data_IF_256993375205
#
_entry.id   IF_256993375205
#
_cell.length_a   1.000
_cell.length_b   1.000
_cell.length_c   1.000
_cell.angle_alpha   90.00
_cell.angle_beta   90.00
_cell.angle_gamma   90.00
#
_symmetry.space_group_name_H-M   'P 1'
#
loop_
_entity.id
_entity.type
_entity.pdbx_description
1 polymer ?
#
# COMPACT_ATOMS: atom_id res chain seq x y z
N UNK A 1 74.58 2.87 34.35
CA UNK A 1 74.52 3.46 33.29
C UNK A 1 72.72 3.27 32.85
N UNK A 2 71.64 3.96 32.71
CA UNK A 2 70.52 3.71 33.05
C UNK A 2 69.86 3.87 31.41
N UNK A 3 70.07 3.09 30.89
CA UNK A 3 68.95 3.09 29.56
C UNK A 3 67.44 3.61 29.82
N UNK A 4 67.15 4.83 29.48
CA UNK A 4 65.63 5.24 29.71
C UNK A 4 65.02 4.60 28.08
N UNK A 5 64.17 3.94 28.33
CA UNK A 5 63.73 3.28 26.81
C UNK A 5 62.76 4.10 26.79
N UNK A 6 62.25 5.03 25.31
CA UNK A 6 61.12 5.57 25.23
C UNK A 6 60.05 5.02 25.41
N UNK A 7 58.98 4.83 26.49
CA UNK A 7 57.66 4.13 25.96
C UNK A 7 56.91 4.39 24.85
N UNK A 8 57.05 3.67 23.96
CA UNK A 8 55.99 3.97 22.71
C UNK A 8 54.61 4.23 23.04
N UNK A 9 54.02 5.86 23.15
CA UNK A 9 52.67 5.70 23.62
C UNK A 9 51.94 4.98 21.96
N UNK A 10 51.11 3.57 22.37
CA UNK A 10 50.49 3.16 21.24
C UNK A 10 48.96 4.18 21.25
N UNK A 11 48.96 5.16 20.36
CA UNK A 11 47.63 5.86 20.69
C UNK A 11 46.83 4.44 19.79
N UNK A 12 46.16 3.49 20.74
CA UNK A 12 44.77 3.07 20.09
C UNK A 12 43.52 4.22 19.38
N UNK A 13 43.68 4.32 18.35
CA UNK A 13 42.46 4.54 17.65
C UNK A 13 41.14 3.83 17.76
N UNK A 14 40.35 4.22 18.62
CA UNK A 14 39.13 3.86 18.76
C UNK A 14 38.21 4.22 17.73
N UNK A 15 38.43 3.44 16.55
CA UNK A 15 37.71 3.58 15.64
C UNK A 15 35.91 3.24 16.18
N UNK A 16 35.19 4.11 16.61
CA UNK A 16 33.85 4.00 16.83
C UNK A 16 33.06 3.95 15.86
N UNK A 17 32.90 2.77 15.38
CA UNK A 17 31.90 2.30 14.69
C UNK A 17 30.24 2.66 15.06
N UNK A 18 30.34 3.96 14.56
CA UNK A 18 28.79 4.21 14.54
C UNK A 18 27.34 3.33 13.81
N UNK A 19 27.48 2.03 14.38
CA UNK A 19 26.29 1.80 13.35
C UNK A 19 24.91 2.14 13.78
N UNK A 20 24.72 3.25 12.92
CA UNK A 20 23.26 3.45 12.33
C UNK A 20 22.31 2.55 12.07
N UNK A 21 21.52 1.84 13.01
CA UNK A 21 20.69 1.06 13.25
C UNK A 21 19.58 1.42 12.16
N UNK A 22 19.25 1.60 11.39
CA UNK A 22 18.02 2.04 10.67
C UNK A 22 16.90 1.06 10.99
N UNK A 23 16.05 1.28 12.03
CA UNK A 23 14.83 0.95 12.05
C UNK A 23 13.67 0.64 11.27
N UNK A 24 13.85 -0.94 10.80
CA UNK A 24 13.04 -0.53 9.90
C UNK A 24 11.82 -0.31 10.32
N UNK A 25 10.90 0.06 9.78
CA UNK A 25 9.20 0.79 10.20
C UNK A 25 8.91 -0.55 10.79
N UNK A 26 7.81 -1.09 11.74
CA UNK A 26 7.27 -1.59 12.14
C UNK A 26 5.84 -2.01 11.79
N UNK A 27 5.36 -3.09 11.21
CA UNK A 27 4.48 -3.46 10.77
C UNK A 27 3.11 -2.92 11.14
N UNK A 28 3.20 -1.97 12.85
CA UNK A 28 1.64 -1.38 13.10
C UNK A 28 2.32 0.30 12.62
N UNK A 29 3.37 0.73 11.92
CA UNK A 29 3.95 2.10 11.65
C UNK A 29 3.36 1.71 10.07
N UNK A 30 3.70 0.56 9.30
CA UNK A 30 3.05 0.94 7.85
C UNK A 30 1.86 0.56 7.75
N UNK A 31 0.97 0.30 8.59
CA UNK A 31 -0.30 0.07 8.51
C UNK A 31 -0.94 1.39 8.73
N UNK A 32 -0.43 2.13 9.77
CA UNK A 32 -1.12 3.53 10.51
C UNK A 32 -1.13 4.29 9.35
N UNK A 33 0.58 4.00 8.63
CA UNK A 33 1.04 5.45 7.24
C UNK A 33 0.07 4.83 6.01
N UNK A 34 -0.50 3.87 6.10
CA UNK A 34 -1.41 2.87 4.90
C UNK A 34 -2.51 3.94 5.22
N UNK A 35 -3.20 3.65 6.45
CA UNK A 35 -4.79 4.24 6.58
C UNK A 35 -4.59 5.90 6.58
N UNK A 36 -3.50 6.71 6.69
CA UNK A 36 -3.54 8.11 6.33
C UNK A 36 -3.94 8.09 4.99
N UNK A 37 -3.32 7.59 4.09
CA UNK A 37 -3.13 7.36 2.89
C UNK A 37 -4.55 7.19 2.14
N UNK A 38 -5.30 6.32 2.48
CA UNK A 38 -6.78 5.69 2.73
C UNK A 38 -7.32 6.94 3.17
N UNK A 39 -7.43 7.28 4.27
CA UNK A 39 -7.96 8.62 4.77
C UNK A 39 -8.37 10.00 3.93
N UNK A 40 -6.75 10.20 3.12
CA UNK A 40 -6.87 11.28 2.65
C UNK A 40 -7.34 10.81 1.10
N UNK A 41 -7.34 9.84 0.76
CA UNK A 41 -7.66 9.53 -0.37
C UNK A 41 -9.37 9.35 -0.72
N UNK A 42 -10.20 8.65 0.16
CA UNK A 42 -11.39 9.12 0.61
C UNK A 42 -12.02 10.83 0.78
N UNK A 43 -11.20 11.74 1.58
CA UNK A 43 -11.44 13.04 0.91
C UNK A 43 -11.12 13.53 0.08
N UNK A 44 -10.36 12.97 -0.52
CA UNK A 44 -10.53 13.67 -2.12
C UNK A 44 -11.40 13.12 -3.44
N UNK A 45 -11.43 11.78 -3.03
CA UNK A 45 -12.80 10.97 -4.21
C UNK A 45 -14.26 11.94 -3.66
N UNK A 46 -14.34 12.40 -2.22
CA UNK A 46 -15.96 12.76 -1.78
C UNK A 46 -15.59 14.25 -2.80
N UNK A 47 -14.64 15.00 -3.29
CA UNK A 47 -14.81 16.19 -3.73
C UNK A 47 -14.43 15.74 -5.12
N UNK A 48 -14.85 14.96 -5.61
CA UNK A 48 -14.81 14.30 -7.25
C UNK A 48 -13.18 13.87 -8.14
N UNK A 49 -12.16 14.06 -7.22
CA UNK A 49 -10.87 14.11 -7.29
C UNK A 49 -10.76 12.52 -7.67
N UNK A 50 -11.10 11.48 -8.26
CA UNK A 50 -10.90 10.28 -8.47
C UNK A 50 -9.52 9.61 -8.65
N UNK A 51 -8.98 10.73 -9.62
CA UNK A 51 -7.55 10.73 -10.15
C UNK A 51 -5.85 10.81 -9.01
N UNK A 52 -6.71 11.69 -8.07
CA UNK A 52 -5.51 11.74 -6.87
C UNK A 52 -6.31 10.50 -5.60
N UNK A 53 -7.49 10.08 -5.54
CA UNK A 53 -7.65 9.28 -4.81
C UNK A 53 -7.03 7.88 -4.92
N UNK A 54 -7.05 7.33 -6.00
CA UNK A 54 -6.74 6.40 -6.81
C UNK A 54 -4.71 6.32 -6.47
N UNK A 55 -4.15 7.49 -6.80
CA UNK A 55 -2.99 7.62 -6.33
C UNK A 55 -2.53 7.72 -4.98
N UNK A 56 -3.62 7.78 -4.15
CA UNK A 56 -3.17 8.18 -2.76
C UNK A 56 -3.35 6.38 -2.54
N UNK A 57 -4.22 5.95 -2.81
CA UNK A 57 -4.87 4.31 -2.39
C UNK A 57 -3.90 3.52 -3.02
N UNK A 58 -2.98 3.87 -4.20
CA UNK A 58 -1.98 3.03 -4.47
C UNK A 58 -0.46 3.14 -3.71
N UNK A 59 -0.78 4.14 -3.41
CA UNK A 59 0.28 4.46 -1.99
C UNK A 59 0.15 3.72 -0.91
N UNK A 60 -1.21 3.45 -0.67
CA UNK A 60 -1.82 3.00 0.63
C UNK A 60 -1.24 1.61 0.55
N UNK A 61 -1.52 0.71 -0.82
CA UNK A 61 -0.91 -0.62 -0.66
C UNK A 61 0.36 -0.98 -1.07
N UNK A 62 1.10 0.32 -1.29
CA UNK A 62 2.95 0.18 -1.58
C UNK A 62 3.12 0.10 -0.27
N UNK A 63 2.89 0.73 0.97
CA UNK A 63 3.22 1.08 1.95
C UNK A 63 2.85 -0.18 2.74
N UNK A 64 1.70 -0.77 2.56
CA UNK A 64 0.83 -2.09 3.39
C UNK A 64 0.17 -2.60 2.32
N UNK A 65 0.64 -3.84 1.59
CA UNK A 65 0.30 -4.48 0.59
C UNK A 65 -0.62 -5.46 1.14
N UNK A 66 -1.18 -5.57 2.60
CA UNK A 66 -2.09 -6.55 3.14
C UNK A 66 -3.12 -5.99 3.96
N UNK A 67 -3.69 -4.83 3.01
CA UNK A 67 -4.25 -3.53 3.59
C UNK A 67 -5.65 -3.90 2.91
N UNK A 68 -7.00 -4.80 3.18
CA UNK A 68 -7.90 -5.47 2.14
C UNK A 68 -8.69 -3.74 1.75
N UNK A 69 -8.78 -2.70 2.39
CA UNK A 69 -9.48 -1.84 2.70
C UNK A 69 -9.26 -1.17 1.18
N UNK A 70 -8.07 -0.83 0.99
CA UNK A 70 -7.69 0.05 0.02
C UNK A 70 -7.30 -0.50 -1.11
N UNK A 71 -7.31 -2.02 -1.23
CA UNK A 71 -7.90 -2.54 -2.66
C UNK A 71 -8.95 -2.48 -2.81
N UNK A 72 -9.98 -2.42 -1.75
CA UNK A 72 -11.85 -1.92 -2.40
C UNK A 72 -11.70 -0.53 -2.41
N UNK A 73 -11.23 0.07 -2.30
CA UNK A 73 -11.39 1.32 -2.55
C UNK A 73 -10.96 1.88 -3.65
N UNK A 74 -9.67 1.22 -3.98
CA UNK A 74 -9.07 1.25 -5.56
C UNK A 74 -9.95 0.63 -6.69
N UNK A 75 -10.71 -0.36 -5.82
CA UNK A 75 -11.59 -1.28 -7.03
C UNK A 75 -13.01 -0.09 -7.32
N UNK A 76 -13.39 0.59 -6.93
CA UNK A 76 -14.39 1.05 -6.72
C UNK A 76 -14.01 2.55 -7.59
N UNK A 77 -12.37 3.06 -7.70
CA UNK A 77 -12.01 4.47 -7.96
C UNK A 77 -11.66 3.67 -9.81
N UNK A 78 -11.32 2.47 -9.68
CA UNK A 78 -11.03 1.98 -11.07
C UNK A 78 -12.16 1.53 -11.99
N UNK A 79 -13.45 1.42 -11.47
CA UNK A 79 -14.78 1.40 -11.87
C UNK A 79 -15.22 2.45 -12.13
N UNK A 80 -15.44 3.32 -11.04
CA UNK A 80 -15.29 5.38 -12.06
C UNK A 80 -14.79 6.07 -12.74
N UNK A 81 -13.14 4.94 -13.09
CA UNK A 81 -12.81 5.87 -14.55
C UNK A 81 -12.72 4.53 -15.20
N UNK A 82 -13.71 4.08 -15.52
CA UNK A 82 -13.76 2.88 -16.28
C UNK A 82 -12.62 2.14 -16.90
N UNK A 83 -11.56 1.47 -15.71
CA UNK A 83 -10.42 0.62 -15.82
C UNK A 83 -10.94 -0.69 -15.40
N UNK A 84 -11.75 -1.51 -16.11
CA UNK A 84 -12.16 -2.31 -15.71
C UNK A 84 -11.72 -3.88 -15.12
N UNK A 85 -10.63 -4.08 -16.02
CA UNK A 85 -9.77 -4.80 -15.39
C UNK A 85 -8.88 -4.88 -14.19
N UNK A 86 -8.22 -3.31 -14.00
CA UNK A 86 -7.62 -2.88 -12.78
C UNK A 86 -8.81 -3.13 -11.47
N UNK A 87 -10.26 -2.80 -11.82
CA UNK A 87 -10.97 -3.37 -10.56
C UNK A 87 -11.40 -4.28 -9.85
N UNK A 88 -11.03 -5.33 -11.44
CA UNK A 88 -11.46 -6.79 -11.50
C UNK A 88 -10.26 -7.15 -10.20
N UNK A 89 -9.15 -6.89 -10.45
CA UNK A 89 -7.92 -7.74 -9.81
C UNK A 89 -7.99 -6.85 -8.30
N UNK A 90 -8.61 -5.93 -8.45
CA UNK A 90 -8.49 -5.09 -7.18
C UNK A 90 -9.18 -5.40 -5.95
N UNK A 91 -10.92 -5.95 -6.29
CA UNK A 91 -11.79 -6.88 -5.46
C UNK A 91 -11.36 -7.98 -5.23
N UNK A 92 -10.38 -8.67 -6.76
CA UNK A 92 -9.87 -10.35 -6.02
C UNK A 92 -8.87 -10.17 -5.11
N UNK A 93 -8.30 -8.78 -4.98
CA UNK A 93 -6.98 -8.96 -4.22
C UNK A 93 -7.73 -8.37 -2.45
N UNK A 94 -8.15 -7.58 -2.34
CA UNK A 94 -9.18 -7.56 -1.43
C UNK A 94 -9.81 -8.57 -0.48
N UNK A 95 -10.75 -9.45 -1.75
CA UNK A 95 -11.05 -10.76 -0.90
C UNK A 95 -9.97 -11.92 -0.75
N UNK A 96 -8.91 -11.85 -1.34
CA UNK A 96 -8.06 -12.75 -1.04
C UNK A 96 -7.86 -12.54 0.36
N UNK A 97 -7.66 -11.37 0.56
CA UNK A 97 -7.18 -10.78 2.33
C UNK A 97 -8.48 -10.73 3.47
N UNK A 98 -9.19 -10.89 2.32
CA UNK A 98 -10.28 -10.15 3.86
C UNK A 98 -11.33 -11.70 2.85
N UNK A 99 -11.47 -12.80 2.93
CA UNK A 99 -12.82 -13.79 2.28
C UNK A 99 -13.68 -13.76 2.88
N UNK A 100 -13.87 -13.14 4.01
CA UNK A 100 -15.20 -12.64 4.93
C UNK A 100 -15.74 -11.27 4.91
N UNK A 101 -14.99 -10.59 3.82
CA UNK A 101 -15.57 -9.02 4.05
C UNK A 101 -16.76 -9.11 3.21
N UNK A 102 -18.16 -8.53 4.08
CA UNK A 102 -19.26 -8.97 3.19
C UNK A 102 -19.72 -7.39 2.47
N UNK A 103 -19.25 -6.60 2.97
CA UNK A 103 -18.88 -5.32 2.32
C UNK A 103 -18.26 -5.60 0.75
N UNK A 104 -17.13 -6.00 0.70
CA UNK A 104 -16.32 -5.97 -0.58
C UNK A 104 -17.01 -7.36 -1.34
N UNK A 105 -17.44 -8.00 -1.23
CA UNK A 105 -18.30 -9.09 -1.74
C UNK A 105 -19.25 -9.17 -2.51
N UNK A 106 -20.16 -8.13 -1.80
CA UNK A 106 -21.17 -7.26 -2.51
C UNK A 106 -20.86 -6.32 -3.70
N UNK A 107 -20.14 -5.50 -3.25
CA UNK A 107 -19.44 -4.61 -4.73
C UNK A 107 -19.09 -5.66 -5.86
N UNK A 108 -18.00 -6.57 -5.24
CA UNK A 108 -17.78 -7.68 -6.10
C UNK A 108 -18.29 -8.26 -7.23
N UNK A 109 -19.87 -8.59 -6.50
CA UNK A 109 -20.72 -9.13 -7.08
C UNK A 109 -21.58 -8.19 -8.02
N UNK A 110 -21.91 -7.07 -7.64
CA UNK A 110 -22.44 -6.12 -7.83
C UNK A 110 -21.98 -5.97 -9.31
N UNK A 111 -20.06 -5.35 -9.44
CA UNK A 111 -19.30 -4.88 -10.31
C UNK A 111 -19.50 -6.12 -11.00
N UNK A 112 -19.36 -7.29 -10.93
CA UNK A 112 -19.98 -8.64 -11.93
C UNK A 112 -21.23 -8.67 -12.35
N UNK A 113 -22.23 -8.36 -12.28
CA UNK A 113 -23.08 -8.48 -12.70
C UNK A 113 -23.80 -7.13 -13.85
N UNK A 114 -22.94 -6.12 -13.42
CA UNK A 114 -23.28 -4.90 -14.16
C UNK A 114 -21.95 -5.44 -15.57
N UNK A 115 -20.90 -5.65 -15.54
CA UNK A 115 -19.86 -6.07 -16.63
C UNK A 115 -20.45 -6.57 -17.04
N UNK A 116 -20.73 -8.16 -16.83
CA UNK A 116 -21.35 -9.34 -17.54
C UNK A 116 -22.17 -9.29 -18.39
N UNK A 117 -23.23 -8.19 -18.05
CA UNK A 117 -24.52 -7.71 -18.30
C UNK A 117 -23.92 -6.89 -19.70
N UNK A 118 -23.21 -5.91 -19.59
CA UNK A 118 -22.86 -5.31 -20.85
C UNK A 118 -21.88 -5.75 -21.52
N UNK A 119 -21.12 -6.71 -21.28
CA UNK A 119 -20.19 -7.53 -21.85
C UNK A 119 -21.24 -8.45 -23.16
N UNK A 120 -21.90 -9.04 -22.13
CA UNK A 120 -23.23 -9.71 -23.70
C UNK A 120 -23.98 -8.96 -24.66
N UNK A 121 -24.23 -7.77 -23.86
CA UNK A 121 -25.39 -6.89 -25.12
C UNK A 121 -23.76 -6.52 -26.15
N UNK A 122 -22.52 -6.08 -26.16
CA UNK A 122 -21.88 -6.35 -27.18
C UNK A 122 -21.25 -7.23 -27.98
N UNK A 123 -21.42 -8.62 -27.30
CA UNK A 123 -21.64 -9.99 -28.50
C UNK A 123 -22.48 -10.09 -29.57
N UNK A 124 -23.56 -9.27 -29.40
CA UNK A 124 -25.23 -9.75 -30.01
C UNK A 124 -24.57 -8.99 -31.75
N UNK A 125 -24.71 -10.07 -32.71
CA UNK A 125 -24.56 -9.46 -34.00
C UNK A 125 -26.07 -8.52 -34.33
#
# INVERSE_FOLDING_TARGET
MSTTQPMSVRLATVVAVVTVAFASPSFADARNDAKAQVEFGINVAQRGLWREAIYRWERAVEIDPTYAAAYNDLAIAYEHEGQLDKARKAYEKALELAPNNQQVRQNYELFKEINDRTGSAKEKP
#
